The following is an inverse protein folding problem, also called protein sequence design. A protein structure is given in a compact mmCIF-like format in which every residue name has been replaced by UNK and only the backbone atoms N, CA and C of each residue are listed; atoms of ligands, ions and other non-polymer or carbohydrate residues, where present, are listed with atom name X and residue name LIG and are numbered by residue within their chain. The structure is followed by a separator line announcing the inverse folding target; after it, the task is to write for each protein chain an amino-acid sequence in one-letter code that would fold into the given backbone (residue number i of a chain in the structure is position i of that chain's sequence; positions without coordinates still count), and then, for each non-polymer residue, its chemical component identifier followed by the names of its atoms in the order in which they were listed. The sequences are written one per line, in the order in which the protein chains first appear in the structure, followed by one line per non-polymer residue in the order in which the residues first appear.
data_IF_072731230014
#
_entry.id   IF_072731230014
#
_cell.length_a   1.000
_cell.length_b   1.000
_cell.length_c   1.000
_cell.angle_alpha   90.00
_cell.angle_beta   90.00
_cell.angle_gamma   90.00
#
_symmetry.space_group_name_H-M   'P 1'
#
loop_
_entity.id
_entity.type
_entity.pdbx_description
1 polymer ?
#
# COMPACT_ATOMS: atom_id res chain seq x y z
N UNK A 1 -26.19 -52.02 -35.41
CA UNK A 1 -27.10 -51.41 -34.85
C UNK A 1 -27.02 -51.26 -33.72
N UNK A 2 -26.83 -50.27 -32.45
CA UNK A 2 -25.69 -48.95 -32.92
C UNK A 2 -24.89 -48.70 -31.61
N UNK A 3 -24.30 -47.99 -31.90
CA UNK A 3 -22.62 -47.95 -31.28
C UNK A 3 -23.06 -47.42 -29.62
N UNK A 4 -22.69 -47.70 -28.54
CA UNK A 4 -22.25 -47.29 -27.06
C UNK A 4 -21.41 -46.41 -27.30
N UNK A 5 -21.29 -45.43 -26.07
CA UNK A 5 -20.12 -44.20 -25.99
C UNK A 5 -20.57 -42.82 -26.30
N UNK A 6 -21.40 -42.54 -26.02
CA UNK A 6 -21.32 -40.78 -25.60
C UNK A 6 -20.67 -40.27 -24.50
N UNK A 7 -19.24 -40.05 -24.52
CA UNK A 7 -18.71 -39.73 -23.36
C UNK A 7 -19.11 -38.18 -23.80
N UNK A 8 -20.25 -37.99 -22.51
CA UNK A 8 -19.99 -36.03 -22.53
C UNK A 8 -18.94 -35.47 -21.65
N UNK A 9 -18.05 -34.79 -22.20
CA UNK A 9 -16.66 -34.26 -21.72
C UNK A 9 -17.56 -33.41 -20.91
N UNK A 10 -17.58 -33.05 -19.82
CA UNK A 10 -17.75 -32.17 -18.89
C UNK A 10 -16.96 -31.23 -18.65
N UNK A 11 -16.66 -30.43 -19.26
CA UNK A 11 -15.50 -29.03 -18.90
C UNK A 11 -15.99 -28.16 -17.79
N UNK A 12 -16.01 -28.80 -16.91
CA UNK A 12 -15.61 -28.22 -15.68
C UNK A 12 -14.33 -26.79 -16.02
N UNK A 13 -14.81 -25.70 -16.56
CA UNK A 13 -14.01 -24.38 -16.73
C UNK A 13 -14.44 -23.99 -15.57
N UNK A 14 -13.34 -24.59 -14.04
CA UNK A 14 -12.85 -23.52 -12.76
C UNK A 14 -12.11 -22.64 -13.47
N UNK A 15 -12.60 -21.42 -13.77
CA UNK A 15 -12.41 -20.11 -14.11
C UNK A 15 -12.00 -20.00 -12.47
N UNK A 16 -10.75 -20.51 -11.82
CA UNK A 16 -10.32 -19.82 -11.26
C UNK A 16 -9.62 -18.34 -11.57
N UNK A 17 -9.99 -17.18 -11.51
CA UNK A 17 -10.13 -16.14 -11.53
C UNK A 17 -8.40 -16.18 -10.67
N UNK A 18 -7.90 -16.63 -10.84
CA UNK A 18 -6.50 -16.50 -10.10
C UNK A 18 -5.96 -15.10 -10.26
N UNK A 19 -6.28 -13.94 -9.51
CA UNK A 19 -6.19 -12.67 -9.61
C UNK A 19 -4.19 -12.70 -9.98
N UNK A 20 -4.18 -12.68 -11.23
CA UNK A 20 -2.68 -12.00 -11.40
C UNK A 20 -2.43 -11.21 -10.92
N UNK A 21 -1.92 -11.10 -9.93
CA UNK A 21 -2.23 -9.81 -9.35
C UNK A 21 -0.58 -8.87 -9.14
N UNK A 22 -0.17 -9.32 -10.59
CA UNK A 22 0.75 -7.98 -10.65
C UNK A 22 -0.16 -6.26 -11.02
N UNK A 23 -0.58 -5.79 -9.68
CA UNK A 23 -1.83 -5.52 -9.83
C UNK A 23 -1.31 -3.88 -9.48
N UNK A 24 -1.34 -2.80 -10.39
CA UNK A 24 -1.46 -1.93 -9.92
C UNK A 24 -2.12 -0.75 -9.28
N UNK A 25 -2.45 -0.20 -8.13
CA UNK A 25 -3.42 0.52 -7.27
C UNK A 25 -3.36 1.47 -7.23
N UNK A 26 -4.44 1.85 -6.49
CA UNK A 26 -4.81 3.55 -6.31
C UNK A 26 -5.60 3.42 -4.91
N UNK A 27 -4.84 4.51 -4.28
CA UNK A 27 -5.22 4.48 -2.72
C UNK A 27 -5.45 5.73 -2.09
N UNK A 28 -6.51 6.39 -0.94
CA UNK A 28 -6.47 6.97 -0.38
C UNK A 28 -6.52 6.88 0.94
N UNK A 29 -6.00 7.97 1.93
CA UNK A 29 -5.54 7.99 3.36
C UNK A 29 -6.53 8.22 4.08
N UNK A 30 -6.99 8.44 5.30
CA UNK A 30 -7.68 9.23 6.31
C UNK A 30 -6.54 9.23 7.59
N UNK A 31 -5.58 10.17 7.88
CA UNK A 31 -4.84 9.61 8.86
C UNK A 31 -5.97 10.61 10.18
N UNK A 32 -5.42 9.77 11.36
CA UNK A 32 -5.61 10.46 12.84
C UNK A 32 -5.04 11.27 13.34
N UNK A 33 -4.97 11.76 14.82
CA UNK A 33 -3.83 12.48 15.41
C UNK A 33 -2.60 11.79 15.42
N UNK A 34 -1.87 12.67 15.09
CA UNK A 34 -0.06 12.08 15.35
C UNK A 34 0.30 12.47 16.79
N UNK A 35 0.77 11.28 17.03
CA UNK A 35 2.21 11.75 18.33
C UNK A 35 2.98 11.90 18.11
N UNK A 36 3.13 13.42 18.26
CA UNK A 36 5.24 13.49 18.28
C UNK A 36 5.79 13.97 19.39
N UNK A 37 7.03 13.73 19.11
CA UNK A 37 8.41 13.46 20.14
C UNK A 37 9.35 13.75 19.35
N UNK A 38 10.37 14.70 20.31
CA UNK A 38 11.20 15.92 20.02
C UNK A 38 10.46 17.56 19.05
N UNK A 39 11.75 17.61 18.40
CA UNK A 39 11.46 19.21 17.26
C UNK A 39 10.95 18.86 16.27
N UNK A 40 10.45 19.89 15.59
CA UNK A 40 9.82 19.64 14.02
C UNK A 40 11.11 19.15 12.99
N UNK A 41 12.42 19.23 13.53
CA UNK A 41 13.59 19.32 12.69
C UNK A 41 14.60 17.94 12.81
N UNK A 42 14.01 17.42 14.07
CA UNK A 42 14.50 16.36 14.96
C UNK A 42 13.71 15.69 15.59
N UNK A 43 12.70 15.37 14.99
CA UNK A 43 11.29 14.82 15.80
C UNK A 43 10.76 13.25 15.09
N UNK A 44 10.69 12.36 16.26
CA UNK A 44 9.58 11.33 15.41
C UNK A 44 8.02 11.35 15.33
N UNK A 45 7.58 10.92 14.60
CA UNK A 45 6.01 10.89 14.44
C UNK A 45 5.27 9.48 14.62
N UNK A 46 4.68 9.12 14.96
CA UNK A 46 3.67 8.13 15.52
C UNK A 46 2.14 8.40 14.72
N UNK A 47 1.65 7.85 13.69
CA UNK A 47 0.18 8.33 13.16
C UNK A 47 -0.70 6.80 13.03
N UNK A 48 -1.83 6.63 13.20
CA UNK A 48 -2.87 5.73 12.87
C UNK A 48 -3.99 6.27 11.86
N UNK A 49 -4.35 5.53 11.00
CA UNK A 49 -5.51 5.48 10.30
C UNK A 49 -5.99 4.67 9.48
N UNK A 50 -6.75 5.14 8.21
CA UNK A 50 -6.84 4.09 7.03
C UNK A 50 -7.06 4.37 5.94
N UNK A 51 -6.85 3.38 4.89
CA UNK A 51 -7.13 3.52 3.65
C UNK A 51 -8.15 2.95 3.10
N UNK A 52 -8.34 3.75 1.38
CA UNK A 52 -9.37 2.71 0.24
C UNK A 52 -8.71 2.24 -0.59
N UNK A 53 -8.29 1.35 -1.06
CA UNK A 53 -7.83 0.68 -2.20
C UNK A 53 -8.57 0.75 -3.28
N UNK A 54 -8.04 1.26 -4.62
CA UNK A 54 -8.74 0.67 -5.60
C UNK A 54 -7.87 -0.46 -6.60
N UNK A 55 -7.89 -1.71 -6.78
CA UNK A 55 -6.95 -2.44 -7.57
C UNK A 55 -7.20 -2.19 -9.18
N UNK A 56 -6.58 -2.55 -10.33
CA UNK A 56 -7.08 -2.09 -11.65
C UNK A 56 -8.23 -2.93 -12.06
N UNK A 57 -8.26 -3.99 -11.42
CA UNK A 57 -9.37 -5.30 -11.74
C UNK A 57 -10.90 -4.73 -11.41
N UNK A 58 -10.84 -3.69 -11.02
CA UNK A 58 -12.52 -3.09 -9.94
C UNK A 58 -12.55 -3.02 -8.88
N UNK A 59 -11.54 -3.72 -7.82
CA UNK A 59 -11.94 -4.29 -6.92
C UNK A 59 -11.61 -3.09 -5.44
N UNK A 60 -12.54 -3.06 -4.77
CA UNK A 60 -11.73 -1.57 -3.83
C UNK A 60 -11.58 -3.09 -2.78
N UNK A 61 -10.78 -2.58 -1.34
CA UNK A 61 -11.01 -2.90 -0.24
C UNK A 61 -10.26 -1.87 0.94
N UNK A 62 -10.71 -2.13 2.18
CA UNK A 62 -10.34 -1.06 3.18
C UNK A 62 -9.04 -1.71 3.96
N UNK A 63 -8.29 -0.86 4.59
CA UNK A 63 -6.88 -1.26 5.34
C UNK A 63 -7.00 -0.28 6.12
N UNK A 64 -6.31 -0.70 7.48
CA UNK A 64 -5.62 0.22 8.80
C UNK A 64 -4.17 -0.04 8.67
N UNK A 65 -3.65 1.12 9.10
CA UNK A 65 -2.49 1.32 8.99
C UNK A 65 -1.64 2.50 10.21
N UNK A 66 -0.78 1.68 10.84
CA UNK A 66 0.20 2.46 11.55
C UNK A 66 1.26 2.89 11.13
N UNK A 67 1.75 4.33 11.33
CA UNK A 67 2.84 4.40 10.66
C UNK A 67 3.95 5.52 11.24
N UNK A 68 4.93 4.97 11.76
CA UNK A 68 6.17 5.71 12.36
C UNK A 68 7.12 6.55 11.61
N UNK A 69 7.27 7.32 11.71
CA UNK A 69 8.33 8.85 10.72
C UNK A 69 8.97 9.19 11.52
N UNK A 70 10.50 9.83 11.25
CA UNK A 70 11.56 10.57 11.74
C UNK A 70 11.67 11.57 10.78
N UNK A 71 12.12 12.73 11.40
CA UNK A 71 12.77 13.45 10.30
C UNK A 71 14.15 14.05 10.11
N UNK A 72 14.59 14.31 8.89
CA UNK A 72 15.87 14.40 8.79
C UNK A 72 16.24 15.91 9.10
N UNK A 73 17.53 15.67 9.41
CA UNK A 73 17.82 17.86 9.74
C UNK A 73 18.25 18.17 8.18
N UNK A 74 18.14 19.57 8.01
CA UNK A 74 18.44 19.98 7.23
C UNK A 74 20.19 20.13 6.59
N UNK A 75 20.06 19.94 5.72
CA UNK A 75 21.79 20.18 4.37
C UNK A 75 22.47 19.00 3.57
N UNK A 76 21.86 17.69 5.05
CA UNK A 76 22.63 16.67 4.46
C UNK A 76 21.81 15.15 3.74
N UNK A 77 20.61 15.65 3.25
CA UNK A 77 19.42 14.98 2.87
C UNK A 77 18.94 14.53 1.99
N UNK A 78 18.74 13.59 1.17
CA UNK A 78 17.71 13.03 0.09
C UNK A 78 16.18 13.29 0.82
N UNK A 79 15.86 13.27 1.88
CA UNK A 79 14.40 13.32 2.46
C UNK A 79 13.84 13.80 2.96
N UNK A 80 13.19 14.88 3.31
CA UNK A 80 12.94 15.57 5.07
C UNK A 80 12.59 14.85 5.97
N UNK A 81 11.28 13.44 5.16
CA UNK A 81 11.27 12.46 6.52
C UNK A 81 11.29 10.99 5.65
N UNK A 82 11.66 10.11 6.93
CA UNK A 82 11.34 8.59 6.43
C UNK A 82 10.10 8.02 7.03
N UNK A 83 9.46 7.59 6.56
CA UNK A 83 8.29 6.59 6.92
C UNK A 83 8.14 5.33 6.94
N UNK A 84 7.88 4.31 8.16
CA UNK A 84 7.85 2.85 8.08
C UNK A 84 6.24 2.59 8.49
N UNK A 85 5.33 2.28 7.23
CA UNK A 85 3.87 1.82 7.89
C UNK A 85 3.89 0.14 8.13
N UNK A 86 3.00 -0.09 8.84
CA UNK A 86 2.45 -1.29 8.75
C UNK A 86 1.37 -1.38 8.60
N UNK A 87 0.53 -1.92 7.23
CA UNK A 87 -0.63 -2.08 6.84
C UNK A 87 -1.43 -3.25 7.28
N UNK A 88 -2.62 -3.29 7.28
CA UNK A 88 -3.62 -4.55 7.71
C UNK A 88 -4.59 -4.66 6.99
N UNK A 89 -4.73 -5.71 5.63
CA UNK A 89 -5.96 -5.47 4.87
C UNK A 89 -6.75 -7.03 5.60
N UNK A 90 -7.81 -7.21 4.68
CA UNK A 90 -9.00 -8.66 4.88
C UNK A 90 -7.60 -9.50 3.56
N UNK A 91 -6.85 -8.85 2.94
CA UNK A 91 -6.28 -9.37 1.99
C UNK A 91 -4.86 -10.01 1.89
N UNK A 92 -4.74 -9.51 3.28
CA UNK A 92 -2.93 -9.56 4.08
C UNK A 92 -2.98 -8.69 4.50
N UNK A 93 -0.97 -8.56 5.38
CA UNK A 93 -0.66 -7.79 5.50
C UNK A 93 0.66 -7.17 4.74
N UNK A 94 0.90 -5.82 5.09
CA UNK A 94 2.21 -5.57 4.17
C UNK A 94 2.61 -4.21 5.23
N UNK A 95 4.67 -4.14 4.54
CA UNK A 95 4.98 -2.94 5.07
C UNK A 95 5.15 -2.01 4.04
N UNK A 96 4.92 -0.24 3.95
CA UNK A 96 5.33 0.37 2.96
C UNK A 96 6.55 1.00 4.07
N UNK A 97 7.55 1.64 2.99
CA UNK A 97 8.62 2.44 3.35
C UNK A 97 8.56 3.38 3.02
N UNK A 98 8.53 4.87 2.88
CA UNK A 98 8.63 5.93 2.42
C UNK A 98 9.57 6.98 2.79
N UNK A 99 9.81 7.67 1.30
CA UNK A 99 10.87 8.80 1.55
C UNK A 99 10.01 9.81 1.34
N UNK A 100 9.88 11.04 2.34
CA UNK A 100 9.04 12.04 2.04
C UNK A 100 9.67 13.52 1.71
N UNK A 101 9.17 14.50 1.12
CA UNK A 101 9.56 15.48 0.73
C UNK A 101 8.69 16.81 1.39
N UNK A 102 9.00 17.57 1.92
CA UNK A 102 8.00 18.90 2.38
C UNK A 102 7.63 19.64 1.45
N UNK A 103 6.29 19.62 0.70
CA UNK A 103 5.98 20.66 0.05
C UNK A 103 5.05 21.95 0.30
N UNK A 104 4.89 23.12 -0.76
CA UNK A 104 4.50 24.60 -0.11
C UNK A 104 2.89 23.90 1.05
N UNK A 105 2.51 25.07 1.71
CA UNK A 105 1.03 24.80 2.78
C UNK A 105 1.34 23.46 3.46
N UNK A 106 2.87 22.97 3.84
CA UNK A 106 2.36 22.21 5.05
C UNK A 106 2.25 20.56 4.13
N UNK A 107 2.20 20.33 2.76
CA UNK A 107 1.65 18.83 2.08
C UNK A 107 3.16 18.33 1.95
N UNK A 108 2.91 17.14 1.81
CA UNK A 108 4.52 16.35 1.70
C UNK A 108 3.84 15.07 0.47
N UNK A 109 4.60 14.89 -0.65
CA UNK A 109 4.90 13.96 -1.39
C UNK A 109 5.87 13.04 -1.18
N UNK A 110 5.75 11.77 -1.40
CA UNK A 110 6.47 10.47 -1.02
C UNK A 110 6.81 9.60 -2.29
N UNK A 111 7.56 8.62 -2.29
CA UNK A 111 8.40 7.76 -2.52
C UNK A 111 8.49 6.35 -2.12
N UNK A 112 8.24 5.41 -2.45
CA UNK A 112 8.69 4.34 -1.61
C UNK A 112 9.04 2.88 -1.69
N UNK A 113 8.68 2.21 -1.39
CA UNK A 113 8.68 0.44 -1.43
C UNK A 113 7.49 -0.31 -0.72
N UNK A 114 7.29 -1.18 -1.00
CA UNK A 114 6.25 -2.30 -0.67
C UNK A 114 6.73 -3.58 -0.03
N UNK A 115 6.83 -4.06 0.96
CA UNK A 115 7.18 -5.54 0.75
C UNK A 115 5.62 -6.59 1.77
N UNK A 116 5.20 -7.85 1.33
CA UNK A 116 4.30 -8.16 1.67
C UNK A 116 4.34 -9.18 2.47
N UNK A 117 4.08 -9.59 3.51
CA UNK A 117 4.00 -10.40 4.68
C UNK A 117 3.22 -11.43 4.93
N UNK A 118 2.34 -11.14 4.65
CA UNK A 118 0.70 -12.20 4.74
C UNK A 118 -0.30 -12.23 2.88
N UNK A 119 -0.96 -13.51 3.63
CA UNK A 119 -2.14 -13.27 2.63
C UNK A 119 -1.84 -12.82 0.77
N UNK A 120 -2.57 -11.96 0.14
CA UNK A 120 -2.70 -11.97 -1.32
C UNK A 120 -0.62 -11.26 -1.83
N UNK A 121 -0.57 -11.20 -0.33
CA UNK A 121 0.89 -10.11 -0.79
C UNK A 121 1.84 -10.48 -0.26
N UNK A 122 1.83 -11.98 0.07
CA UNK A 122 3.19 -12.71 0.90
C UNK A 122 4.14 -13.12 -0.44
N UNK A 123 5.16 -12.38 -0.35
CA UNK A 123 6.03 -12.29 -0.78
C UNK A 123 6.51 -12.07 -1.82
N UNK A 124 5.39 -11.09 -1.88
CA UNK A 124 5.95 -9.98 -2.79
C UNK A 124 6.55 -8.15 -3.07
N UNK A 125 6.63 -7.60 -3.46
CA UNK A 125 7.65 -6.71 -3.25
C UNK A 125 6.86 -5.38 -4.32
N UNK A 126 7.11 -4.16 -4.03
CA UNK A 126 6.46 -3.18 -4.62
C UNK A 126 6.69 -1.53 -4.42
N UNK A 127 6.22 -1.00 -5.31
CA UNK A 127 6.83 0.67 -5.15
C UNK A 127 5.42 0.83 -4.94
N UNK A 128 5.72 2.30 -4.53
CA UNK A 128 4.51 3.08 -4.05
C UNK A 128 4.84 4.84 -4.01
N UNK A 129 3.92 5.20 -4.38
CA UNK A 129 3.74 6.80 -3.95
C UNK A 129 2.69 7.40 -2.82
N UNK A 130 2.86 8.80 -2.66
CA UNK A 130 1.84 9.42 -1.87
C UNK A 130 2.01 10.17 -2.11
N UNK A 131 0.90 11.38 -2.08
CA UNK A 131 0.91 12.75 -1.52
C UNK A 131 -0.34 13.27 -1.03
N UNK A 132 -0.17 14.07 -0.01
CA UNK A 132 -1.08 14.23 1.15
C UNK A 132 -0.56 15.24 2.41
N UNK A 133 -1.46 15.42 3.45
CA UNK A 133 -0.94 16.08 4.28
C UNK A 133 -1.81 15.81 5.74
N UNK A 134 -0.83 15.89 6.81
CA UNK A 134 -1.47 15.27 8.03
C UNK A 134 -1.72 13.80 7.72
N UNK A 135 -1.43 13.28 7.28
CA UNK A 135 -1.74 11.40 6.73
C UNK A 135 -3.28 11.06 6.15
N UNK A 136 -3.48 12.57 5.82
CA UNK A 136 -4.00 12.13 4.55
C UNK A 136 -4.19 12.57 3.00
N UNK A 137 -4.65 11.70 2.29
CA UNK A 137 -4.02 12.03 1.28
C UNK A 137 -4.41 11.01 -0.15
N UNK A 138 -3.70 10.63 -1.09
CA UNK A 138 -3.60 9.77 -1.95
C UNK A 138 -2.18 9.27 -2.37
N UNK A 139 -2.71 8.06 -3.48
CA UNK A 139 -0.93 7.77 -3.78
C UNK A 139 -1.32 6.20 -5.36
N UNK A 140 -0.13 5.97 -5.19
CA UNK A 140 -0.45 4.64 -6.40
C UNK A 140 0.50 3.05 -5.96
N UNK A 141 -0.11 2.55 -5.92
CA UNK A 141 1.36 1.09 -5.71
C UNK A 141 1.08 0.34 -6.88
N UNK A 142 2.20 -0.42 -7.13
CA UNK A 142 2.88 -1.63 -7.52
C UNK A 142 2.82 -2.42 -7.35
N UNK A 143 2.43 -3.71 -7.22
CA UNK A 143 3.04 -4.95 -7.02
C UNK A 143 3.87 -5.29 -8.01
N UNK A 144 4.97 -6.32 -7.88
CA UNK A 144 6.01 -7.29 -8.21
C UNK A 144 6.07 -8.21 -7.83
N UNK A 145 5.84 -9.98 -8.83
CA UNK A 145 6.10 -11.01 -8.21
C UNK A 145 7.66 -11.21 -8.33
#
# INVERSE_FOLDING_TARGET
MKNALAISAAALALTFASPALAGTATYTTQGGDAVQTGSPERGGNMQTGTSMVRMDDGSSHSETWTCIGVTTPPNDKIFDAHTVCDIESDKGVYTATFGCQNMEGGSQGCVGGLYGRTGAYAGKRGATTWSGRDGSGSGTMQWYD
#
